data_IF_119617800078
#
_entry.id   IF_119617800078
#
_cell.length_a   1.000
_cell.length_b   1.000
_cell.length_c   1.000
_cell.angle_alpha   90.00
_cell.angle_beta   90.00
_cell.angle_gamma   90.00
#
_symmetry.space_group_name_H-M   'P 1'
#
loop_
_entity.id
_entity.type
_entity.pdbx_description
1 polymer ?
#
# COMPACT_ATOMS: atom_id res chain seq x y z
N UNK A 1 -22.57 5.42 -4.12
CA UNK A 1 -21.20 4.71 -4.63
C UNK A 1 -21.32 4.36 -6.40
N UNK A 2 -20.19 4.55 -6.99
CA UNK A 2 -20.02 4.08 -8.19
C UNK A 2 -19.25 3.04 -8.69
N UNK A 3 -19.92 2.65 -9.75
CA UNK A 3 -19.25 1.54 -10.70
C UNK A 3 -19.36 1.86 -12.11
N UNK A 4 -17.66 1.36 -12.51
CA UNK A 4 -17.76 1.36 -13.99
C UNK A 4 -16.81 0.01 -14.07
N UNK A 5 -17.46 -0.86 -15.16
CA UNK A 5 -16.68 -1.97 -15.73
C UNK A 5 -16.38 -1.37 -17.20
N UNK A 6 -15.21 -2.29 -17.53
CA UNK A 6 -14.74 -1.74 -19.02
C UNK A 6 -15.84 -2.93 -19.93
N UNK A 7 -15.41 -2.64 -21.31
CA UNK A 7 -16.21 -3.45 -21.92
C UNK A 7 -15.03 -4.89 -22.24
N UNK A 8 -13.99 -4.10 -22.20
CA UNK A 8 -12.99 -5.46 -22.46
C UNK A 8 -11.88 -4.79 -21.30
N UNK A 9 -11.87 -6.32 -20.26
CA UNK A 9 -10.62 -6.72 -19.57
C UNK A 9 -9.94 -5.83 -19.31
N UNK A 10 -8.79 -5.22 -18.77
CA UNK A 10 -7.22 -4.33 -19.22
C UNK A 10 -6.31 -5.57 -18.22
N UNK A 11 -5.95 -6.24 -19.03
CA UNK A 11 -4.41 -7.13 -18.80
C UNK A 11 -3.42 -6.13 -17.99
N UNK A 12 -2.94 -6.36 -16.87
CA UNK A 12 -1.70 -5.95 -16.23
C UNK A 12 -0.04 -6.90 -16.56
N UNK A 13 0.44 -6.43 -17.50
CA UNK A 13 1.63 -6.77 -18.50
C UNK A 13 2.51 -6.67 -17.43
N UNK A 14 2.65 -5.49 -16.53
CA UNK A 14 3.83 -5.59 -15.71
C UNK A 14 4.14 -6.06 -14.79
N UNK A 15 4.95 -6.25 -13.69
CA UNK A 15 5.27 -6.92 -12.72
C UNK A 15 4.78 -5.68 -11.65
N UNK A 16 3.93 -6.37 -10.59
CA UNK A 16 3.08 -5.69 -9.49
C UNK A 16 4.33 -5.72 -8.51
N UNK A 17 4.83 -5.02 -7.94
CA UNK A 17 5.94 -4.99 -6.72
C UNK A 17 4.88 -5.04 -5.45
N UNK A 18 5.59 -5.02 -4.48
CA UNK A 18 5.09 -5.92 -2.76
C UNK A 18 5.10 -4.58 -2.29
N UNK A 19 4.39 -4.18 -1.38
CA UNK A 19 4.14 -3.03 -0.49
C UNK A 19 5.47 -2.84 -0.20
N UNK A 20 6.07 -1.86 0.12
CA UNK A 20 5.30 -0.33 0.18
C UNK A 20 5.91 0.45 -1.35
N UNK A 21 5.93 -0.49 -2.36
CA UNK A 21 5.86 -0.05 -3.59
C UNK A 21 4.79 0.05 -4.49
N UNK A 22 4.34 0.51 -5.84
CA UNK A 22 3.62 0.20 -6.44
C UNK A 22 3.89 0.79 -7.63
N UNK A 23 3.06 0.06 -9.26
CA UNK A 23 2.69 0.54 -10.24
C UNK A 23 1.73 1.20 -10.62
N UNK A 24 2.01 2.20 -11.14
CA UNK A 24 1.54 3.05 -11.52
C UNK A 24 0.77 2.69 -13.17
N UNK A 25 -0.45 2.95 -13.71
CA UNK A 25 -0.90 2.78 -14.99
C UNK A 25 -1.67 3.74 -15.27
N UNK A 26 -1.83 4.16 -16.69
CA UNK A 26 -2.97 5.04 -16.98
C UNK A 26 -3.98 4.09 -17.61
N UNK A 27 -5.12 4.16 -16.85
CA UNK A 27 -6.05 3.66 -17.20
C UNK A 27 -7.08 4.24 -18.19
N UNK A 28 -7.97 4.32 -18.91
CA UNK A 28 -9.52 4.59 -19.80
C UNK A 28 -10.43 4.88 -18.47
N UNK A 29 -11.30 5.73 -18.98
CA UNK A 29 -12.38 6.34 -18.22
C UNK A 29 -12.72 6.37 -16.86
N UNK A 30 -11.01 7.34 -16.20
CA UNK A 30 -11.24 7.60 -14.69
C UNK A 30 -12.21 8.11 -13.87
N UNK A 31 -12.45 7.68 -12.59
CA UNK A 31 -14.01 8.21 -11.82
C UNK A 31 -14.63 9.46 -12.25
N UNK A 32 -13.48 10.75 -12.52
CA UNK A 32 -14.69 11.54 -13.23
C UNK A 32 -13.46 12.52 -14.65
N UNK A 33 -13.50 11.62 -14.99
CA UNK A 33 -13.14 11.49 -16.33
C UNK A 33 -11.93 12.54 -16.77
N UNK A 34 -10.85 12.61 -15.43
CA UNK A 34 -9.70 13.51 -15.82
C UNK A 34 -8.57 12.48 -15.89
N UNK A 35 -8.30 12.77 -17.42
CA UNK A 35 -7.17 11.93 -17.75
C UNK A 35 -6.00 11.41 -16.89
N UNK A 36 -5.91 12.90 -15.90
CA UNK A 36 -4.44 12.68 -15.34
C UNK A 36 -4.14 11.92 -13.93
N UNK A 37 -5.68 11.25 -13.90
CA UNK A 37 -6.08 10.66 -12.77
C UNK A 37 -5.43 8.80 -12.94
N UNK A 38 -4.19 8.66 -12.85
CA UNK A 38 -4.13 7.61 -12.80
C UNK A 38 -4.14 6.09 -12.25
N UNK A 39 -4.25 4.81 -12.05
CA UNK A 39 -3.96 3.98 -11.17
C UNK A 39 -2.64 3.83 -10.77
N UNK A 40 -3.01 3.28 -9.48
CA UNK A 40 -1.89 2.30 -8.82
C UNK A 40 -1.74 0.83 -8.13
N UNK A 41 -1.21 0.26 -8.21
CA UNK A 41 -1.37 -1.18 -8.19
C UNK A 41 0.13 -1.82 -6.68
N UNK A 42 -0.27 -2.71 -5.92
CA UNK A 42 0.42 -3.08 -5.47
C UNK A 42 -0.19 -4.52 -4.80
N UNK A 43 1.25 -5.42 -4.44
CA UNK A 43 0.54 -6.43 -3.52
C UNK A 43 0.99 -6.53 -1.98
N UNK A 44 -0.01 -7.03 -1.10
CA UNK A 44 0.10 -7.03 0.08
C UNK A 44 -0.92 -7.94 0.63
N UNK A 45 0.77 -8.74 1.36
CA UNK A 45 -0.18 -10.36 2.26
C UNK A 45 -0.53 -11.45 0.95
N UNK A 46 -0.04 -11.34 -0.13
CA UNK A 46 -0.03 -12.57 -0.97
C UNK A 46 -1.14 -11.05 -1.88
N UNK A 47 -1.96 -10.44 -1.84
CA UNK A 47 -3.40 -9.94 -2.79
C UNK A 47 -2.79 -9.02 -3.22
N UNK A 48 -3.02 -8.68 -4.44
CA UNK A 48 -2.92 -7.66 -5.45
C UNK A 48 -4.57 -6.70 -5.06
N UNK A 49 -3.83 -5.23 -4.48
CA UNK A 49 -4.51 -4.17 -4.63
C UNK A 49 -4.51 -3.19 -5.64
N UNK A 50 -5.47 -2.29 -5.57
CA UNK A 50 -5.32 -1.17 -6.35
C UNK A 50 -6.09 -0.09 -5.84
N UNK A 51 -5.78 1.46 -6.52
CA UNK A 51 -6.80 2.54 -6.72
C UNK A 51 -6.07 3.15 -7.34
N UNK A 52 -7.48 4.43 -7.66
CA UNK A 52 -6.94 5.16 -8.24
C UNK A 52 -6.15 6.59 -7.46
N UNK A 53 -5.06 7.27 -8.68
CA UNK A 53 -4.24 8.27 -7.77
C UNK A 53 -4.86 9.52 -7.85
N UNK A 54 -5.70 9.79 -6.78
CA UNK A 54 -6.77 10.83 -6.39
C UNK A 54 -7.41 10.88 -4.58
N UNK A 55 -6.81 11.78 -4.56
CA UNK A 55 -7.18 12.27 -3.39
C UNK A 55 -8.36 12.55 -2.99
N UNK A 56 -9.74 11.73 -1.98
CA UNK A 56 -10.90 12.25 -2.41
C UNK A 56 -11.31 13.78 -1.13
N UNK A 57 -10.39 13.97 -0.83
CA UNK A 57 -10.27 15.55 -0.63
C UNK A 57 -10.09 16.70 -1.39
N UNK A 58 -9.24 16.66 -2.08
CA UNK A 58 -9.34 18.38 -3.24
C UNK A 58 -8.96 17.66 -4.77
N UNK A 59 -9.12 16.72 -4.86
CA UNK A 59 -9.29 15.68 -6.33
C UNK A 59 -7.79 16.06 -6.44
N UNK A 60 -6.99 15.66 -6.50
CA UNK A 60 -5.44 15.97 -7.12
C UNK A 60 -4.98 14.45 -7.00
N UNK A 61 -4.15 14.00 -8.45
CA UNK A 61 -2.86 13.09 -7.59
C UNK A 61 -2.34 13.73 -6.40
N UNK A 62 -1.93 12.08 -5.59
CA UNK A 62 -1.66 12.06 -4.45
C UNK A 62 -0.02 11.72 -3.80
N UNK A 63 0.54 11.26 -5.07
CA UNK A 63 2.04 10.67 -4.95
C UNK A 63 3.32 12.05 -5.59
N UNK A 64 2.58 13.25 -6.12
CA UNK A 64 3.58 14.23 -6.44
C UNK A 64 4.19 13.72 -8.32
N UNK A 65 3.58 12.80 -8.42
CA UNK A 65 4.47 12.23 -10.14
C UNK A 65 5.72 11.52 -9.71
N UNK A 66 5.61 10.62 -8.38
CA UNK A 66 6.59 10.25 -8.30
C UNK A 66 6.56 8.57 -8.09
N UNK A 67 5.24 8.58 -7.84
CA UNK A 67 5.14 6.75 -7.84
C UNK A 67 5.29 6.42 -6.35
N UNK A 68 5.46 7.35 -5.60
CA UNK A 68 5.42 7.20 -3.81
C UNK A 68 3.98 7.38 -3.39
N UNK A 69 3.16 6.35 -2.87
CA UNK A 69 1.78 6.25 -2.18
C UNK A 69 1.97 6.10 -0.66
N UNK A 70 3.33 5.84 -0.34
CA UNK A 70 3.18 4.87 1.33
C UNK A 70 3.38 6.32 2.21
N UNK A 71 3.20 5.97 3.58
CA UNK A 71 4.64 6.95 4.46
C UNK A 71 4.97 5.71 5.19
N UNK A 72 5.69 6.37 5.99
CA UNK A 72 6.65 5.19 7.16
C UNK A 72 6.28 3.82 7.70
N UNK A 73 4.86 4.09 7.92
CA UNK A 73 3.76 3.39 8.67
C UNK A 73 3.43 2.20 7.77
N UNK A 74 3.13 2.50 6.54
CA UNK A 74 2.72 1.52 4.99
C UNK A 74 1.37 2.21 4.64
N UNK A 75 1.02 3.06 5.47
CA UNK A 75 -0.70 3.86 4.79
C UNK A 75 -0.53 4.35 3.85
N UNK A 76 -1.43 4.25 3.09
CA UNK A 76 -1.72 5.07 1.63
C UNK A 76 -1.57 6.44 2.25
N UNK A 77 -0.99 7.31 1.50
CA UNK A 77 -0.79 8.95 1.80
C UNK A 77 -1.13 9.62 0.89
N UNK A 78 -1.91 10.67 0.70
CA UNK A 78 -1.93 11.77 -0.16
C UNK A 78 -0.82 13.02 0.38
N UNK A 79 0.33 12.56 -0.19
CA UNK A 79 2.00 13.41 -0.19
C UNK A 79 1.43 14.86 0.01
N UNK A 80 0.12 15.57 -1.18
CA UNK A 80 0.16 16.76 -0.74
C UNK A 80 -0.58 17.15 0.41
N UNK A 81 -1.71 16.62 1.24
CA UNK A 81 -2.20 17.29 2.14
C UNK A 81 -2.53 16.17 3.47
N UNK A 82 -1.48 15.24 3.36
CA UNK A 82 -1.55 14.09 4.38
C UNK A 82 -2.66 13.54 4.40
N UNK A 83 -3.26 13.66 4.46
CA UNK A 83 -4.64 12.39 4.13
C UNK A 83 -4.22 10.97 4.41
N UNK A 84 -4.61 9.92 5.43
CA UNK A 84 -4.29 8.68 5.01
C UNK A 84 -5.53 7.67 4.56
N UNK A 85 -4.91 6.49 4.17
CA UNK A 85 -5.87 5.60 3.54
C UNK A 85 -5.41 4.36 4.07
N UNK A 86 -6.85 3.42 4.18
CA UNK A 86 -6.42 1.97 4.88
C UNK A 86 -5.58 1.36 3.13
N UNK A 87 -4.20 0.58 3.47
CA UNK A 87 -3.86 0.41 2.23
C UNK A 87 -3.84 -1.23 1.71
N UNK A 88 -4.89 -1.97 2.49
CA UNK A 88 -5.92 -3.02 1.96
C UNK A 88 -7.06 -2.47 1.14
N UNK A 89 -7.65 -1.38 2.06
CA UNK A 89 -9.34 -1.82 2.14
C UNK A 89 -9.70 -0.06 0.85
N UNK A 90 -8.77 0.51 1.48
CA UNK A 90 -9.00 1.99 1.10
C UNK A 90 -9.79 3.05 1.46
N UNK A 91 -10.37 3.15 2.76
CA UNK A 91 -10.92 3.61 3.16
C UNK A 91 -10.53 5.27 4.13
N UNK A 92 -10.81 6.35 4.13
CA UNK A 92 -10.11 7.19 4.86
C UNK A 92 -10.16 6.65 6.35
N UNK A 93 -8.72 6.78 7.11
CA UNK A 93 -8.73 6.50 8.18
C UNK A 93 -7.60 7.71 9.02
N UNK A 94 -7.53 8.77 8.86
CA UNK A 94 -6.88 10.13 9.22
C UNK A 94 -6.98 10.85 8.30
N UNK A 95 -6.72 12.17 8.52
CA UNK A 95 -6.75 13.53 8.14
C UNK A 95 -8.05 14.33 7.26
N UNK A 96 -8.03 14.88 6.33
CA UNK A 96 -8.77 16.22 6.24
C UNK A 96 -9.88 15.47 4.56
N UNK A 97 -9.61 13.85 4.48
CA UNK A 97 -10.76 13.60 3.13
C UNK A 97 -11.91 12.75 4.06
N UNK A 98 -13.33 13.41 3.51
CA UNK A 98 -14.30 12.67 4.08
C UNK A 98 -14.64 11.58 3.80
N UNK A 99 -13.95 11.00 2.21
CA UNK A 99 -14.48 9.31 2.29
C UNK A 99 -13.56 8.84 1.39
N UNK A 100 -12.98 7.72 1.32
CA UNK A 100 -12.15 6.82 0.89
C UNK A 100 -11.74 6.84 -0.86
N UNK A 101 -10.82 6.34 -1.37
CA UNK A 101 -10.44 5.93 -2.44
C UNK A 101 -11.41 5.06 -3.46
N UNK A 102 -10.89 5.71 -4.83
CA UNK A 102 -11.76 4.60 -5.57
C UNK A 102 -10.87 2.88 -6.29
N UNK A 103 -11.24 2.15 -6.06
CA UNK A 103 -11.04 0.72 -5.91
C UNK A 103 -11.00 0.30 -7.29
N UNK A 104 -9.81 -0.39 -7.91
CA UNK A 104 -9.73 -1.15 -8.82
C UNK A 104 -10.09 -2.33 -8.43
N UNK A 105 -11.20 -2.89 -9.83
CA UNK A 105 -11.87 -4.51 -9.58
C UNK A 105 -11.10 -5.55 -10.20
N UNK A 106 -10.56 -6.44 -9.61
CA UNK A 106 -9.24 -6.99 -10.32
C UNK A 106 -9.14 -8.91 -10.32
N UNK A 107 -9.55 -9.55 -11.19
CA UNK A 107 -9.45 -10.23 -11.40
C UNK A 107 -8.05 -11.60 -11.73
N UNK A 108 -7.88 -12.49 -11.74
CA UNK A 108 -6.72 -13.23 -11.95
C UNK A 108 -6.19 -14.12 -10.62
N UNK A 109 -5.33 -15.05 -10.75
CA UNK A 109 -4.27 -15.65 -9.88
C UNK A 109 -3.76 -14.40 -8.23
N UNK A 110 -4.64 -14.83 -6.92
CA UNK A 110 -3.85 -14.21 -6.12
C UNK A 110 -3.05 -15.06 -5.19
N UNK A 111 -1.86 -14.95 -5.14
CA UNK A 111 -1.22 -15.87 -4.44
C UNK A 111 -1.01 -15.19 -3.08
N UNK A 112 -2.09 -15.93 -2.19
CA UNK A 112 -2.11 -15.92 -0.88
C UNK A 112 -1.29 -16.85 -0.02
N UNK A 113 0.09 -16.62 0.31
CA UNK A 113 1.23 -17.95 1.22
C UNK A 113 0.19 -17.44 2.47
N UNK A 114 -0.28 -18.31 3.02
CA UNK A 114 -1.06 -18.67 4.35
C UNK A 114 0.12 -17.96 5.02
N UNK A 115 -1.03 -16.89 5.64
CA UNK A 115 -0.08 -16.08 7.29
C UNK A 115 -0.04 -16.84 8.01
N UNK A 116 1.24 -17.10 8.84
CA UNK A 116 1.34 -18.30 9.87
C UNK A 116 0.39 -17.21 10.95
N UNK A 117 -0.30 -17.70 11.79
CA UNK A 117 -0.76 -16.92 12.83
C UNK A 117 -0.58 -15.64 13.61
N UNK A 118 -1.01 -14.86 13.62
CA UNK A 118 -0.92 -13.99 14.96
C UNK A 118 -1.13 -14.88 16.27
N UNK A 119 -0.03 -15.49 16.81
CA UNK A 119 -0.57 -16.29 17.82
C UNK A 119 -1.07 -14.95 19.17
N UNK A 120 -1.82 -15.39 19.83
CA UNK A 120 -2.41 -13.99 20.29
C UNK A 120 -1.93 -14.42 21.77
N UNK A 121 -1.16 -13.54 22.06
CA UNK A 121 -0.41 -13.51 23.66
C UNK A 121 -1.16 -12.47 24.60
N UNK A 122 -1.78 -13.03 24.94
CA UNK A 122 -2.95 -12.85 26.26
C UNK A 122 -2.13 -12.84 27.88
N UNK A 123 -1.81 -12.24 28.49
CA UNK A 123 -1.27 -12.10 29.82
C UNK A 123 -0.56 -12.72 30.43
N UNK A 124 0.24 -12.26 31.56
CA UNK A 124 0.41 -12.56 32.68
C UNK A 124 2.03 -12.20 33.36
N UNK A 125 1.89 -11.19 34.56
CA UNK A 125 2.93 -10.12 34.67
C UNK A 125 4.04 -11.34 35.68
N UNK A 126 4.45 -10.58 35.99
CA UNK A 126 5.96 -10.68 36.93
C UNK A 126 6.88 -11.74 37.25
N UNK A 127 8.35 -10.99 37.51
CA UNK A 127 8.72 -10.98 38.70
C UNK A 127 10.47 -10.26 38.53
N UNK A 128 10.53 -9.33 39.71
CA UNK A 128 11.95 -8.85 40.03
C UNK A 128 12.90 -9.69 40.47
N UNK A 129 14.09 -8.81 39.84
CA UNK A 129 15.48 -9.04 41.04
C UNK A 129 16.50 -7.85 40.65
N UNK A 130 17.35 -7.29 41.09
CA UNK A 130 18.20 -6.92 40.54
C UNK A 130 19.17 -7.25 41.20
N UNK A 131 20.60 -6.97 40.57
CA UNK A 131 21.75 -6.87 41.19
C UNK A 131 22.81 -5.90 40.16
N UNK A 132 23.98 -5.26 40.93
CA UNK A 132 24.55 -4.33 40.49
C UNK A 132 25.61 -4.10 39.91
N UNK A 133 26.22 -2.80 39.03
CA UNK A 133 27.17 -2.90 38.90
C UNK A 133 28.26 -3.32 37.88
N UNK A 134 29.06 -2.97 36.93
CA UNK A 134 29.97 -2.26 37.13
C UNK A 134 30.34 -1.54 35.63
N UNK A 135 31.32 -0.76 35.16
CA UNK A 135 31.95 0.28 34.49
C UNK A 135 33.04 -0.25 33.77
N UNK A 136 32.91 0.25 31.99
CA UNK A 136 34.20 0.64 31.45
C UNK A 136 34.10 1.73 30.38
N UNK A 137 34.98 2.16 30.28
CA UNK A 137 34.66 3.37 28.46
C UNK A 137 35.50 2.30 27.70
N UNK A 138 34.89 2.74 26.35
CA UNK A 138 36.21 2.66 24.88
C UNK A 138 35.44 3.58 24.23
N UNK A 139 36.28 4.36 23.43
CA UNK A 139 36.16 5.47 22.38
C UNK A 139 36.15 4.35 20.97
N UNK A 140 35.05 5.48 20.37
CA UNK A 140 35.77 5.76 19.04
C UNK A 140 36.01 4.23 17.40
N UNK A 141 35.43 4.68 16.79
CA UNK A 141 35.87 3.99 14.97
C UNK A 141 35.12 3.61 14.36
N UNK A 142 35.15 4.38 13.18
CA UNK A 142 34.03 4.25 11.89
C UNK A 142 33.99 2.95 11.39
N UNK A 143 32.65 3.02 11.04
CA UNK A 143 31.98 1.96 10.64
C UNK A 143 31.92 2.39 9.31
N UNK A 144 32.43 2.18 7.90
CA UNK A 144 31.97 2.01 6.61
C UNK A 144 30.71 1.62 6.51
N UNK A 145 29.16 2.22 6.11
CA UNK A 145 28.26 1.93 5.63
C UNK A 145 28.21 0.85 4.12
N UNK A 146 28.38 -0.06 4.23
CA UNK A 146 28.68 -0.60 2.99
C UNK A 146 27.60 -1.41 2.87
N UNK A 147 26.89 -0.19 1.11
CA UNK A 147 25.49 -0.46 1.25
C UNK A 147 25.07 -2.11 0.33
N UNK A 148 24.23 -3.06 1.47
CA UNK A 148 24.25 -4.14 0.88
C UNK A 148 22.96 -4.24 -0.29
N UNK A 149 23.87 -4.19 -1.83
CA UNK A 149 22.43 -4.07 -2.57
C UNK A 149 22.18 -5.75 -2.31
N UNK A 150 20.38 -5.46 -1.97
CA UNK A 150 19.50 -6.80 -2.26
C UNK A 150 19.51 -7.25 -3.46
N UNK A 151 19.81 -8.96 -3.00
CA UNK A 151 19.64 -9.77 -4.56
C UNK A 151 18.48 -9.63 -5.36
N UNK A 152 18.45 -9.29 -6.64
CA UNK A 152 17.17 -9.58 -7.53
C UNK A 152 16.52 -10.66 -7.16
N UNK A 153 15.87 -10.59 -6.44
CA UNK A 153 14.70 -11.52 -6.30
C UNK A 153 13.73 -11.93 -7.65
N UNK A 154 14.18 -13.55 -8.24
CA UNK A 154 13.12 -13.61 -9.41
C UNK A 154 12.00 -13.17 -9.71
N UNK A 155 11.85 -12.27 -10.83
CA UNK A 155 10.40 -12.28 -10.83
C UNK A 155 9.77 -13.24 -11.31
N UNK A 156 8.64 -13.52 -10.42
CA UNK A 156 7.29 -14.18 -10.55
C UNK A 156 7.04 -14.24 -11.88
N UNK A 157 7.07 -15.04 -13.08
CA UNK A 157 6.08 -15.21 -14.33
C UNK A 157 4.83 -14.48 -13.66
N UNK A 158 4.17 -12.92 -13.68
CA UNK A 158 2.95 -12.60 -13.17
C UNK A 158 1.78 -13.56 -14.01
N UNK A 159 0.86 -13.92 -12.50
CA UNK A 159 -0.54 -14.87 -13.39
C UNK A 159 -1.04 -13.56 -14.19
N UNK A 160 -2.12 -14.04 -14.65
CA UNK A 160 -2.70 -12.89 -15.65
C UNK A 160 -3.79 -12.37 -14.93
N UNK A 161 -3.44 -10.96 -14.52
CA UNK A 161 -4.39 -10.64 -13.88
C UNK A 161 -5.22 -8.69 -14.79
N UNK A 162 -6.43 -9.34 -14.31
CA UNK A 162 -7.23 -8.00 -15.11
C UNK A 162 -7.90 -7.15 -14.61
N UNK A 163 -7.99 -5.88 -14.73
CA UNK A 163 -8.62 -5.40 -14.56
C UNK A 163 -9.63 -5.33 -14.86
N UNK A 164 -11.10 -5.25 -14.43
CA UNK A 164 -12.55 -5.27 -15.15
C UNK A 164 -13.07 -4.03 -15.33
N UNK A 165 -12.25 -3.03 -14.25
CA UNK A 165 -12.93 -1.65 -14.20
C UNK A 165 -12.42 -1.32 -12.66
N UNK A 166 -13.42 0.03 -12.15
CA UNK A 166 -13.41 0.61 -10.78
C UNK A 166 -14.88 0.57 -9.98
N UNK A 167 -14.82 0.59 -8.96
CA UNK A 167 -15.85 1.36 -7.95
C UNK A 167 -15.25 2.07 -6.84
N UNK A 168 -16.31 2.92 -6.48
CA UNK A 168 -15.88 3.87 -5.04
C UNK A 168 -16.63 5.68 -5.28
N UNK A 169 -16.25 6.09 -4.25
CA UNK A 169 -15.93 6.08 -3.70
C UNK A 169 -15.64 4.94 -2.48
N UNK A 170 -14.75 4.63 -1.74
CA UNK A 170 -14.95 3.79 -0.66
C UNK A 170 -15.37 4.25 0.76
N UNK A 171 -16.70 4.29 1.38
CA UNK A 171 -17.08 4.42 2.55
C UNK A 171 -15.96 4.64 3.55
N UNK A 172 -15.77 5.61 4.28
CA UNK A 172 -15.23 6.05 5.57
C UNK A 172 -14.87 4.70 6.36
N UNK A 173 -14.52 3.96 7.37
CA UNK A 173 -14.59 3.62 8.29
C UNK A 173 -16.17 3.72 9.25
N UNK A 174 -16.90 2.78 9.54
CA UNK A 174 -17.88 3.06 10.89
C UNK A 174 -17.37 2.72 12.17
N UNK A 175 -16.90 3.72 12.96
CA UNK A 175 -16.77 3.57 14.22
C UNK A 175 -18.13 3.59 14.80
#
# INVERSE_FOLDING_TARGET
MRKHLYNQPIPVLETIPEHPRALRLDLPEPPNGDPADQAFLYRIEGRVVGFFNRCGHVRLPMDLDDGKFFDLEGMIICRVHGARFDEKEGHCIMGPSPVGLYRLLLQGEQHSEPVPGKEDDTDSSATRRSATDELESAKGGDSDISVAVAPESKASRGGSLLILGWEGPVAPEQH
#
